data_IF_318104760445
#
_entry.id   IF_318104760445
#
_cell.length_a   1.000
_cell.length_b   1.000
_cell.length_c   1.000
_cell.angle_alpha   90.00
_cell.angle_beta   90.00
_cell.angle_gamma   90.00
#
_symmetry.space_group_name_H-M   'P 1'
#
loop_
_entity.id
_entity.type
_entity.pdbx_description
1 polymer ?
#
# COMPACT_ATOMS: atom_id res chain seq x y z
N UNK A 1 69.68 -6.35 30.31
CA UNK A 1 68.60 -7.38 29.83
C UNK A 1 67.14 -6.30 29.98
N UNK A 2 66.58 -6.17 28.53
CA UNK A 2 65.91 -5.35 28.90
C UNK A 2 64.69 -5.77 28.60
N UNK A 3 63.45 -5.88 29.32
CA UNK A 3 62.25 -6.56 28.72
C UNK A 3 60.97 -5.48 27.99
N UNK A 4 61.11 -5.38 26.77
CA UNK A 4 59.85 -4.25 26.32
C UNK A 4 58.87 -5.09 26.16
N UNK A 5 57.56 -4.92 27.63
CA UNK A 5 56.30 -5.21 27.68
C UNK A 5 56.07 -4.29 26.26
N UNK A 6 54.84 -5.38 25.29
CA UNK A 6 54.15 -4.73 24.78
C UNK A 6 52.70 -4.72 25.14
N UNK A 7 51.60 -3.49 25.41
CA UNK A 7 50.77 -3.26 25.72
C UNK A 7 49.67 -3.46 24.61
N UNK A 8 48.71 -4.13 24.56
CA UNK A 8 47.89 -4.61 22.97
C UNK A 8 46.26 -3.65 23.53
N UNK A 9 46.35 -2.28 22.85
CA UNK A 9 45.37 -1.74 22.93
C UNK A 9 43.87 -2.17 22.08
N UNK A 10 43.24 -3.20 22.95
CA UNK A 10 42.18 -3.37 22.55
C UNK A 10 40.67 -2.47 22.12
N UNK A 11 40.62 -1.82 20.96
CA UNK A 11 40.07 -0.96 20.53
C UNK A 11 38.16 -1.52 20.23
N UNK A 12 37.47 -1.68 21.59
CA UNK A 12 36.24 -1.72 21.40
C UNK A 12 35.10 -0.61 20.70
N UNK A 13 34.64 -1.57 19.31
CA UNK A 13 34.27 -0.56 18.65
C UNK A 13 32.49 -0.52 19.01
N UNK A 14 31.73 0.23 19.70
CA UNK A 14 30.24 0.29 20.20
C UNK A 14 29.35 0.46 18.97
N UNK A 15 29.23 -0.48 18.54
CA UNK A 15 28.10 -0.12 17.35
C UNK A 15 26.72 0.08 18.12
N UNK A 16 26.66 2.05 17.74
CA UNK A 16 25.44 2.12 18.23
C UNK A 16 24.17 1.64 17.27
N UNK A 17 23.27 0.79 18.15
CA UNK A 17 21.82 0.14 17.43
C UNK A 17 21.14 0.62 17.57
N UNK A 18 20.49 2.10 16.64
CA UNK A 18 19.82 3.03 16.12
C UNK A 18 18.56 2.70 16.54
N UNK A 19 18.28 2.62 17.30
CA UNK A 19 16.59 2.26 18.22
C UNK A 19 15.63 3.09 16.39
N UNK A 20 14.98 1.70 15.64
CA UNK A 20 14.06 2.61 14.33
C UNK A 20 12.95 2.72 15.28
N UNK A 21 12.33 4.60 15.60
CA UNK A 21 11.37 4.87 16.17
C UNK A 21 10.25 3.61 15.69
N UNK A 22 9.59 3.14 16.50
CA UNK A 22 8.30 2.03 16.29
C UNK A 22 7.11 2.98 16.40
N UNK A 23 6.27 3.60 14.65
CA UNK A 23 5.18 4.18 14.38
C UNK A 23 4.12 3.53 15.25
N UNK A 24 3.83 3.81 16.17
CA UNK A 24 2.37 3.29 16.87
C UNK A 24 1.04 3.06 15.94
N UNK A 25 0.41 2.05 16.07
CA UNK A 25 -1.11 2.02 15.45
C UNK A 25 -1.85 3.18 16.12
N UNK A 26 -2.51 3.66 15.32
CA UNK A 26 -3.16 4.60 15.58
C UNK A 26 -4.74 4.26 15.95
N UNK A 27 -5.62 4.67 17.04
CA UNK A 27 -6.87 4.39 17.51
C UNK A 27 -7.76 4.17 15.81
N UNK A 28 -7.81 5.61 15.12
CA UNK A 28 -8.11 5.95 14.46
C UNK A 28 -7.53 5.88 13.27
N UNK A 29 -8.25 5.79 11.64
CA UNK A 29 -7.71 6.14 10.25
C UNK A 29 -6.79 7.64 10.54
N UNK A 30 -5.72 7.22 9.49
CA UNK A 30 -4.56 8.18 9.28
C UNK A 30 -5.13 9.42 8.26
N UNK A 31 -5.46 10.94 8.69
CA UNK A 31 -6.03 11.60 8.05
C UNK A 31 -4.98 12.61 7.30
N UNK A 32 -3.88 12.51 7.49
CA UNK A 32 -2.73 14.04 7.06
C UNK A 32 -1.52 13.46 6.48
N UNK A 33 -0.35 13.46 6.38
CA UNK A 33 1.26 13.06 6.00
C UNK A 33 0.97 11.36 5.11
N UNK A 34 -0.02 11.25 4.34
CA UNK A 34 0.15 10.14 4.14
C UNK A 34 0.90 9.10 3.43
N UNK A 35 2.40 10.45 3.25
CA UNK A 35 3.28 9.83 3.05
C UNK A 35 4.84 10.03 4.13
N UNK A 36 4.95 8.86 4.80
CA UNK A 36 5.32 8.75 6.65
C UNK A 36 5.53 7.17 7.05
N UNK A 37 6.60 7.05 7.71
CA UNK A 37 6.49 5.82 8.12
C UNK A 37 5.37 5.48 8.55
N UNK A 38 5.27 3.83 8.38
CA UNK A 38 4.30 3.57 8.89
C UNK A 38 4.24 2.53 9.96
N UNK A 39 3.43 2.14 10.84
CA UNK A 39 3.39 1.12 11.42
C UNK A 39 4.08 -0.48 11.30
N UNK A 40 4.69 -1.13 11.88
CA UNK A 40 5.31 -2.34 11.60
C UNK A 40 4.18 -3.52 11.84
N UNK A 41 2.75 -2.67 12.02
CA UNK A 41 2.00 -3.88 12.25
C UNK A 41 0.34 -3.16 12.05
N UNK A 42 -0.52 -3.91 11.83
CA UNK A 42 -2.36 -3.60 11.35
C UNK A 42 -2.85 -4.54 12.13
N UNK A 43 -3.50 -3.92 13.78
CA UNK A 43 -4.46 -5.15 14.19
C UNK A 43 -5.58 -5.74 13.16
N UNK A 44 -5.58 -7.29 13.36
CA UNK A 44 -6.86 -8.27 12.60
C UNK A 44 -6.36 -8.48 10.98
N UNK A 45 -5.12 -7.63 10.64
CA UNK A 45 -4.60 -8.38 9.40
C UNK A 45 -3.20 -9.04 9.50
N UNK A 46 -2.54 -9.58 8.75
CA UNK A 46 -1.54 -10.32 8.53
C UNK A 46 -1.05 -9.61 7.64
N UNK A 47 0.66 -8.69 8.00
CA UNK A 47 1.51 -8.20 7.57
C UNK A 47 2.26 -8.53 7.08
N UNK A 48 2.90 -8.46 5.30
CA UNK A 48 3.21 -9.30 4.45
C UNK A 48 5.14 -8.54 3.84
N UNK A 49 5.48 -9.13 4.35
CA UNK A 49 6.90 -9.08 3.58
C UNK A 49 6.98 -9.39 2.03
N UNK A 50 7.84 -8.65 0.98
CA UNK A 50 7.65 -8.73 -0.46
C UNK A 50 7.59 -10.52 -0.55
N UNK A 51 8.48 -11.04 -0.43
CA UNK A 51 8.83 -12.26 -0.52
C UNK A 51 6.99 -13.09 -0.26
N UNK A 52 6.49 -13.18 0.71
CA UNK A 52 5.67 -13.45 1.51
C UNK A 52 4.16 -12.93 0.10
N UNK A 53 4.32 -11.95 -0.17
CA UNK A 53 2.94 -11.16 -0.92
C UNK A 53 3.99 -11.55 -2.57
N UNK A 54 5.00 -11.99 -2.88
CA UNK A 54 5.17 -12.76 -4.22
C UNK A 54 4.67 -14.42 -4.08
N UNK A 55 4.53 -15.00 -3.30
CA UNK A 55 4.32 -16.14 -3.05
C UNK A 55 2.64 -16.43 -3.48
N UNK A 56 2.06 -15.14 -2.52
CA UNK A 56 0.43 -15.25 -2.97
C UNK A 56 0.11 -14.88 -4.39
N UNK A 57 0.92 -14.42 -4.81
CA UNK A 57 0.78 -13.96 -5.74
C UNK A 57 0.94 -14.60 -7.46
N UNK A 58 2.17 -15.27 -7.51
CA UNK A 58 2.44 -16.48 -8.13
C UNK A 58 1.40 -17.93 -7.95
N UNK A 59 0.86 -18.23 -6.47
CA UNK A 59 0.01 -19.16 -6.35
C UNK A 59 -1.68 -18.70 -6.80
N UNK A 60 -1.74 -17.24 -7.41
CA UNK A 60 -2.87 -16.81 -7.59
C UNK A 60 -4.00 -17.00 -6.35
N UNK A 61 -3.41 -16.84 -5.24
CA UNK A 61 -4.28 -17.68 -3.47
C UNK A 61 -4.88 -16.07 -2.99
N UNK A 62 -4.48 -15.00 -3.37
CA UNK A 62 -4.96 -14.09 -2.73
C UNK A 62 -5.52 -12.71 -3.86
N UNK A 63 -6.53 -11.95 -3.91
CA UNK A 63 -6.76 -10.79 -4.42
C UNK A 63 -5.97 -9.83 -4.13
N UNK A 64 -5.25 -9.12 -5.15
CA UNK A 64 -4.51 -7.83 -4.77
C UNK A 64 -5.31 -6.39 -5.12
N UNK A 65 -5.36 -5.87 -4.36
CA UNK A 65 -6.02 -4.60 -4.04
C UNK A 65 -5.07 -2.90 -3.87
N UNK A 66 -5.19 -2.38 -4.90
CA UNK A 66 -3.98 -1.51 -5.11
C UNK A 66 -4.84 -0.08 -4.96
N UNK A 67 -4.45 0.47 -3.70
CA UNK A 67 -5.29 1.59 -3.39
C UNK A 67 -4.81 3.15 -3.51
N UNK A 68 -3.55 3.03 -4.67
CA UNK A 68 -2.87 4.26 -4.64
C UNK A 68 -3.92 6.00 -5.33
N UNK A 69 -3.79 6.62 -4.74
CA UNK A 69 -4.88 7.67 -5.52
C UNK A 69 -4.12 7.93 -6.91
N UNK A 70 -5.38 8.43 -8.00
CA UNK A 70 -4.58 9.27 -8.79
C UNK A 70 -3.98 10.29 -9.08
N UNK A 71 -2.77 10.65 -9.71
CA UNK A 71 -2.20 11.88 -9.34
C UNK A 71 -3.03 13.21 -9.76
N UNK A 72 -2.94 14.45 -8.67
CA UNK A 72 -4.41 15.49 -9.69
C UNK A 72 -3.93 15.93 -10.26
N UNK A 73 -4.96 16.48 -11.05
CA UNK A 73 -4.85 17.22 -12.60
C UNK A 73 -4.23 18.57 -11.73
N UNK A 74 -2.62 19.04 -11.93
CA UNK A 74 -2.13 20.13 -12.19
C UNK A 74 -3.62 21.58 -12.16
N UNK A 75 -3.42 22.37 -11.61
CA UNK A 75 -4.39 23.67 -11.38
C UNK A 75 -4.11 23.89 -12.36
N UNK A 76 -3.02 24.58 -12.67
CA UNK A 76 -2.66 25.95 -13.97
C UNK A 76 -2.67 25.41 -15.26
N UNK A 77 -3.04 24.47 -15.84
CA UNK A 77 -2.66 23.64 -17.46
C UNK A 77 -3.07 24.67 -17.73
N UNK A 78 -2.82 25.26 -19.24
CA UNK A 78 -3.09 26.43 -20.29
C UNK A 78 -3.98 25.41 -20.83
N UNK A 79 -5.24 26.29 -21.10
CA UNK A 79 -6.38 26.31 -21.81
C UNK A 79 -6.35 25.12 -22.82
N UNK A 80 -7.20 24.43 -23.24
CA UNK A 80 -6.41 23.19 -24.38
C UNK A 80 -5.50 22.45 -23.87
N UNK A 81 -5.03 22.25 -23.18
CA UNK A 81 -3.78 21.34 -22.86
C UNK A 81 -4.89 20.16 -22.48
N UNK A 82 -4.31 18.75 -22.92
CA UNK A 82 -5.09 17.93 -22.91
C UNK A 82 -4.08 17.11 -21.50
N UNK A 83 -4.84 17.12 -20.65
CA UNK A 83 -3.85 16.28 -19.42
C UNK A 83 -4.13 14.27 -19.96
N UNK A 84 -3.16 13.93 -19.31
CA UNK A 84 -3.36 12.59 -19.08
C UNK A 84 -2.34 12.01 -17.92
N UNK A 85 -3.20 11.28 -17.03
CA UNK A 85 -2.51 10.82 -15.79
C UNK A 85 -1.23 9.74 -16.28
N UNK A 86 -0.42 10.08 -15.42
CA UNK A 86 0.39 8.98 -15.64
C UNK A 86 0.18 7.93 -15.52
N UNK A 87 0.63 6.75 -16.05
CA UNK A 87 0.56 5.57 -15.59
C UNK A 87 0.68 4.63 -14.74
N UNK A 88 -0.12 4.10 -13.66
CA UNK A 88 -0.36 3.40 -13.18
C UNK A 88 0.30 1.77 -12.89
N UNK A 89 1.91 1.77 -12.67
CA UNK A 89 2.88 0.12 -12.82
C UNK A 89 1.92 -0.21 -11.38
N UNK A 90 1.22 -1.65 -11.48
CA UNK A 90 0.89 -2.15 -10.11
C UNK A 90 1.33 -3.56 -10.45
N UNK A 91 1.04 -4.15 -9.71
CA UNK A 91 1.20 -6.00 -9.36
C UNK A 91 0.33 -6.75 -10.19
N UNK A 92 0.68 -7.44 -11.42
CA UNK A 92 0.08 -7.91 -12.33
C UNK A 92 -0.94 -8.85 -11.88
N UNK A 93 -2.55 -7.63 -12.37
CA UNK A 93 -3.71 -9.04 -11.82
C UNK A 93 -4.52 -8.25 -10.45
N UNK A 94 -3.99 -6.89 -10.05
CA UNK A 94 -4.32 -6.27 -9.28
C UNK A 94 -5.42 -5.52 -9.80
N UNK A 95 -6.71 -5.26 -8.79
CA UNK A 95 -7.42 -4.24 -9.10
C UNK A 95 -6.89 -3.07 -8.27
N UNK A 96 -7.23 -1.76 -8.95
CA UNK A 96 -6.76 -0.74 -8.97
C UNK A 96 -8.14 0.42 -8.18
N UNK A 97 -8.60 0.73 -6.97
CA UNK A 97 -9.02 1.09 -6.47
C UNK A 97 -9.13 2.67 -5.82
N UNK A 98 -8.63 3.85 -6.59
CA UNK A 98 -7.95 4.86 -6.32
C UNK A 98 -8.85 5.75 -5.37
N UNK A 99 -7.82 6.58 -4.85
CA UNK A 99 -8.63 7.33 -4.01
C UNK A 99 -8.85 6.83 -2.30
N UNK A 100 -8.85 5.31 -2.59
CA UNK A 100 -9.98 4.34 -1.14
C UNK A 100 -9.16 4.71 0.04
N UNK A 101 -7.99 4.98 0.00
CA UNK A 101 -7.33 4.73 1.63
C UNK A 101 -6.86 6.09 2.26
N UNK A 102 -7.60 7.36 1.91
CA UNK A 102 -7.74 7.92 3.13
C UNK A 102 -8.34 8.65 3.95
N UNK A 103 -8.06 8.96 4.96
CA UNK A 103 -8.63 8.46 6.25
C UNK A 103 -10.32 8.86 6.43
N UNK A 104 -10.60 9.59 5.72
CA UNK A 104 -12.24 9.79 5.39
C UNK A 104 -12.16 10.07 4.20
N UNK A 105 -13.35 9.58 4.08
CA UNK A 105 -14.40 9.20 2.91
C UNK A 105 -15.01 9.84 2.24
N UNK A 106 -15.66 10.69 1.40
CA UNK A 106 -17.03 10.53 0.77
C UNK A 106 -17.68 9.27 0.89
N UNK A 107 -18.75 9.14 1.00
CA UNK A 107 -19.79 8.40 0.80
C UNK A 107 -19.93 7.71 -0.37
N UNK A 108 -19.93 8.40 -1.19
CA UNK A 108 -19.65 7.38 -3.00
C UNK A 108 -18.55 7.55 -3.17
N UNK A 109 -16.94 7.04 -2.68
CA UNK A 109 -15.54 6.91 -2.62
C UNK A 109 -15.64 5.83 -1.79
N UNK A 110 -16.40 5.70 -0.78
CA UNK A 110 -16.86 4.26 0.42
C UNK A 110 -17.36 3.32 -0.29
N UNK A 111 -18.25 4.00 -0.78
CA UNK A 111 -19.70 3.05 -1.96
C UNK A 111 -18.68 2.01 -2.99
N UNK A 112 -17.25 3.02 -3.88
CA UNK A 112 -17.03 2.62 -4.79
C UNK A 112 -15.77 1.36 -4.07
N UNK A 113 -15.34 1.90 -3.05
CA UNK A 113 -14.49 0.62 -2.23
C UNK A 113 -15.38 -0.60 -2.43
N UNK A 114 -16.68 -0.55 -1.22
CA UNK A 114 -17.12 -1.67 -0.60
C UNK A 114 -17.64 -2.45 -2.35
N UNK A 115 -18.14 -1.54 -3.22
CA UNK A 115 -18.09 -2.52 -4.31
C UNK A 115 -17.66 -2.87 -5.34
N UNK A 116 -16.47 -2.32 -5.17
CA UNK A 116 -15.20 -2.81 -6.02
C UNK A 116 -14.37 -4.26 -5.22
N UNK A 117 -14.78 -4.38 -3.74
CA UNK A 117 -14.25 -5.41 -3.16
C UNK A 117 -15.06 -6.53 -3.37
N UNK A 118 -16.78 -6.23 -3.30
CA UNK A 118 -17.58 -7.37 -3.70
C UNK A 118 -17.67 -7.74 -5.07
N UNK A 119 -17.29 -7.55 -5.89
CA UNK A 119 -17.27 -7.28 -7.21
C UNK A 119 -15.78 -8.67 -7.35
N UNK A 120 -14.21 -7.99 -6.93
CA UNK A 120 -13.28 -8.29 -6.30
C UNK A 120 -13.45 -10.01 -6.00
N UNK A 121 -13.89 -10.12 -4.68
CA UNK A 121 -13.97 -10.91 -4.47
C UNK A 121 -15.41 -12.36 -4.25
N UNK A 122 -16.12 -12.00 -5.25
CA UNK A 122 -17.07 -12.57 -5.19
C UNK A 122 -18.36 -12.74 -4.22
N UNK A 123 -18.22 -11.81 -3.13
CA UNK A 123 -18.78 -11.05 -2.24
C UNK A 123 -18.09 -11.70 -1.16
N UNK A 124 -17.49 -12.76 -1.37
CA UNK A 124 -16.19 -13.63 -0.37
C UNK A 124 -16.01 -12.53 0.65
N UNK A 125 -16.81 -12.74 1.71
CA UNK A 125 -16.27 -11.91 3.00
C UNK A 125 -14.24 -12.94 3.58
N UNK A 126 -14.28 -14.28 3.14
CA UNK A 126 -13.60 -14.95 3.45
C UNK A 126 -11.93 -15.33 2.84
N UNK A 127 -11.97 -14.45 1.43
CA UNK A 127 -11.46 -14.37 0.31
C UNK A 127 -9.94 -13.50 1.00
N UNK A 128 -9.03 -14.20 0.72
CA UNK A 128 -7.48 -13.08 0.91
C UNK A 128 -7.39 -11.73 0.07
N UNK A 129 -7.96 -10.83 0.92
CA UNK A 129 -7.57 -9.94 0.80
C UNK A 129 -6.15 -8.97 0.33
N UNK A 130 -5.33 -9.03 -0.33
CA UNK A 130 -3.77 -8.02 0.16
C UNK A 130 -3.97 -6.43 0.03
N UNK A 131 -4.09 -5.88 0.49
CA UNK A 131 -3.88 -4.53 0.38
C UNK A 131 -2.50 -3.67 0.09
N UNK A 132 -2.64 -2.15 -0.99
CA UNK A 132 -1.31 -2.53 -0.50
C UNK A 132 -1.39 -0.29 -1.67
N UNK A 133 -0.18 -0.14 -1.99
CA UNK A 133 0.00 1.66 -2.65
C UNK A 133 1.41 1.03 -3.33
N UNK A 134 2.26 2.19 -1.81
CA UNK A 134 3.59 2.18 -2.44
C UNK A 134 4.32 1.87 -1.12
N UNK A 135 6.07 1.98 -0.57
CA UNK A 135 6.38 2.31 0.75
C UNK A 135 6.02 3.47 1.89
N UNK A 136 5.90 3.50 2.73
CA UNK A 136 5.38 4.75 3.26
C UNK A 136 4.42 5.04 3.11
N UNK A 137 3.63 4.64 2.83
CA UNK A 137 2.01 5.06 2.36
C UNK A 137 0.93 4.40 3.28
N UNK A 138 0.62 5.38 4.29
CA UNK A 138 -0.71 5.46 4.98
C UNK A 138 -2.07 4.84 4.47
N UNK A 139 -2.08 5.42 3.13
CA UNK A 139 -3.81 4.76 2.18
C UNK A 139 -3.89 3.31 2.47
N UNK A 140 -2.40 2.24 2.24
CA UNK A 140 -2.96 0.81 1.98
C UNK A 140 -3.48 0.78 3.56
N UNK A 141 -2.84 0.94 4.30
CA UNK A 141 -2.95 0.78 5.98
C UNK A 141 -4.42 1.04 6.55
N UNK A 142 -4.92 2.60 5.97
CA UNK A 142 -6.17 2.94 6.29
C UNK A 142 -7.20 2.05 5.93
N UNK A 143 -6.60 1.71 3.92
CA UNK A 143 -7.43 0.76 3.58
C UNK A 143 -7.82 -0.08 4.17
N UNK A 144 -6.75 -1.36 4.60
CA UNK A 144 -6.73 -2.63 4.64
C UNK A 144 -7.74 -2.53 6.40
N UNK A 145 -6.92 -1.88 6.92
CA UNK A 145 -7.92 -1.33 8.40
C UNK A 145 -10.14 -1.13 7.90
N UNK A 146 -9.83 -0.44 7.33
CA UNK A 146 -11.47 -0.07 6.97
C UNK A 146 -12.04 -1.20 6.11
N UNK A 147 -11.53 -2.35 5.24
CA UNK A 147 -11.51 -3.63 4.88
C UNK A 147 -12.20 -4.42 6.02
N UNK A 148 -10.81 -4.62 7.21
CA UNK A 148 -11.33 -5.16 7.96
C UNK A 148 -13.02 -5.14 8.49
N UNK A 149 -12.93 -3.82 8.90
CA UNK A 149 -14.38 -2.90 9.70
C UNK A 149 -15.69 -3.60 8.82
N UNK A 150 -15.52 -3.64 7.32
CA UNK A 150 -16.52 -4.22 6.91
C UNK A 150 -16.94 -5.52 6.45
N UNK A 151 -15.93 -6.73 7.80
CA UNK A 151 -16.06 -8.12 7.58
C UNK A 151 -15.54 -8.97 6.60
N UNK A 152 -14.55 -8.34 6.31
CA UNK A 152 -13.52 -9.27 5.57
C UNK A 152 -12.75 -9.88 6.50
N UNK A 153 -12.73 -11.40 7.17
CA UNK A 153 -12.08 -11.86 7.78
C UNK A 153 -10.32 -12.59 7.16
N UNK A 154 -10.37 -12.22 6.11
CA UNK A 154 -8.96 -13.20 6.17
C UNK A 154 -8.10 -11.55 4.81
N UNK A 155 -7.80 -10.79 5.61
CA UNK A 155 -6.87 -9.11 5.23
C UNK A 155 -5.47 -9.32 5.17
N UNK A 156 -4.84 -9.23 4.15
CA UNK A 156 -3.13 -8.85 4.35
C UNK A 156 -2.66 -7.34 3.51
N UNK A 157 -1.97 -6.90 4.86
CA UNK A 157 -1.65 -5.45 4.34
C UNK A 157 0.34 -5.59 3.68
N UNK A 158 0.05 -5.27 2.45
CA UNK A 158 1.89 -5.27 2.04
C UNK A 158 2.17 -4.24 2.47
N UNK A 159 3.08 -3.41 3.24
CA UNK A 159 3.45 -2.00 3.52
C UNK A 159 4.54 -1.78 2.38
N UNK A 160 5.22 -2.59 1.88
CA UNK A 160 6.27 -2.12 0.88
C UNK A 160 6.12 -1.47 -0.63
N UNK A 161 4.44 -2.50 -0.80
CA UNK A 161 3.90 -2.25 -1.96
C UNK A 161 4.66 -2.15 -3.26
N UNK A 162 4.71 -1.46 -4.09
CA UNK A 162 5.11 -1.03 -5.52
C UNK A 162 6.54 -1.09 -5.50
N UNK A 163 7.00 -0.54 -4.31
CA UNK A 163 8.09 0.06 -4.44
C UNK A 163 9.07 -1.03 -4.02
N UNK A 164 8.76 -1.99 -2.97
CA UNK A 164 9.41 -3.61 -2.44
C UNK A 164 8.78 -4.22 -3.58
N UNK A 165 8.54 -3.91 -4.12
CA UNK A 165 7.74 -5.24 -5.58
C UNK A 165 9.13 -5.19 -6.75
N UNK A 166 9.18 -3.63 -7.29
CA UNK A 166 10.19 -3.46 -8.00
C UNK A 166 11.24 -3.38 -7.91
N UNK A 167 12.00 -3.21 -6.10
CA UNK A 167 12.85 -3.27 -5.70
C UNK A 167 13.66 -4.98 -5.33
N UNK A 168 12.49 -6.33 -5.62
CA UNK A 168 12.87 -7.48 -5.71
C UNK A 168 12.53 -7.73 -7.45
N UNK A 169 12.90 -7.22 -8.28
CA UNK A 169 13.14 -7.65 -9.63
C UNK A 169 11.64 -7.94 -10.36
N UNK A 170 10.65 -7.57 -9.55
CA UNK A 170 9.46 -8.56 -9.72
C UNK A 170 8.43 -7.81 -11.01
N UNK A 171 8.04 -8.49 -11.61
CA UNK A 171 7.01 -7.80 -12.73
C UNK A 171 5.90 -6.52 -12.62
N UNK A 172 5.51 -5.33 -12.97
CA UNK A 172 4.63 -4.48 -13.01
C UNK A 172 3.60 -4.75 -14.53
N UNK A 173 2.58 -4.13 -14.51
CA UNK A 173 1.55 -4.07 -15.64
C UNK A 173 1.13 -2.77 -15.49
N UNK A 174 0.52 -1.88 -16.41
CA UNK A 174 -0.23 -0.82 -16.64
C UNK A 174 -1.60 -1.20 -16.33
N UNK A 175 -2.09 -0.38 -14.91
CA UNK A 175 -3.07 -0.91 -14.14
C UNK A 175 -4.50 0.07 -14.93
N UNK A 176 -5.18 0.24 -15.44
CA UNK A 176 -6.28 0.80 -15.31
C UNK A 176 -7.26 0.79 -13.72
N UNK A 177 -7.97 2.17 -13.80
CA UNK A 177 -8.94 1.81 -12.15
C UNK A 177 -10.04 1.26 -12.67
N UNK A 178 -10.79 0.33 -12.02
CA UNK A 178 -11.93 -0.13 -11.75
C UNK A 178 -12.96 1.04 -11.71
N UNK A 179 -13.66 1.16 -12.89
CA UNK A 179 -14.98 2.08 -13.00
C UNK A 179 -15.95 2.83 -12.11
N UNK A 180 -15.86 4.09 -11.95
CA UNK A 180 -16.80 4.24 -10.55
C UNK A 180 -18.25 4.56 -11.56
N UNK A 181 -19.11 4.16 -10.23
CA UNK A 181 -20.15 4.39 -11.12
C UNK A 181 -20.77 5.49 -11.56
N UNK A 182 -20.43 6.83 -11.17
CA UNK A 182 -20.74 8.05 -12.11
C UNK A 182 -20.18 8.24 -13.46
N UNK A 183 -18.82 7.21 -13.41
CA UNK A 183 -17.72 7.61 -14.44
C UNK A 183 -18.97 6.66 -15.87
N UNK A 184 -20.16 5.52 -15.37
CA UNK A 184 -20.42 4.60 -16.54
C UNK A 184 -21.48 5.57 -16.68
N UNK A 185 -21.99 6.83 -16.42
CA UNK A 185 -22.96 7.55 -17.44
C UNK A 185 -22.39 8.64 -17.90
N UNK A 186 -21.16 9.04 -18.15
CA UNK A 186 -20.98 9.97 -18.67
C UNK A 186 -20.48 9.34 -20.10
N UNK A 187 -21.11 10.24 -21.58
CA UNK A 187 -20.90 9.47 -22.78
C UNK A 187 -19.38 9.82 -23.34
N UNK A 188 -18.55 8.70 -24.13
CA UNK A 188 -17.34 9.00 -24.12
C UNK A 188 -17.22 10.19 -25.13
N UNK A 189 -16.87 11.40 -24.50
CA UNK A 189 -16.36 12.86 -25.52
C UNK A 189 -15.96 12.71 -26.61
#
# INVERSE_FOLDING_TARGET
>A
MIRRAAALFVLTFATAAHAQDIVPEPADYRTEDYRAPVPATLAGARVLTTREAEAIWRARSGIFIDVLPRAPKPPNLPAGTVWRDKPRLNIPGSVWLPDTGYGRLAPPTEDYLRQGLARASGRNQSALIVVYCQADCWMSWNAAKRILSYGYSNVAWYPDGTDGWERADLPTTEAQPEPRPADAELPPG
#
